data_IF_792567791498
#
_entry.id   IF_792567791498
#
_cell.length_a   1.000
_cell.length_b   1.000
_cell.length_c   1.000
_cell.angle_alpha   90.00
_cell.angle_beta   90.00
_cell.angle_gamma   90.00
#
_symmetry.space_group_name_H-M   'P 1'
#
loop_
_entity.id
_entity.type
_entity.pdbx_description
1 polymer ?
#
# COMPACT_ATOMS: atom_id res chain seq x y z
N UNK A 1 27.13 -34.27 10.89
CA UNK A 1 26.08 -34.87 10.55
C UNK A 1 25.10 -34.31 11.34
N UNK A 2 25.51 -33.15 12.25
CA UNK A 2 24.40 -31.99 13.25
C UNK A 2 24.68 -30.78 12.67
N UNK A 3 25.70 -30.18 12.10
CA UNK A 3 25.53 -29.07 11.11
C UNK A 3 24.50 -28.75 10.22
N UNK A 4 24.16 -30.28 9.51
CA UNK A 4 22.38 -30.02 8.49
C UNK A 4 21.39 -30.08 8.74
N UNK A 5 21.08 -30.35 10.53
CA UNK A 5 20.08 -30.03 11.64
C UNK A 5 19.71 -28.65 11.81
N UNK A 6 21.40 -27.54 12.13
CA UNK A 6 20.95 -26.44 11.89
C UNK A 6 20.40 -25.46 11.07
N UNK A 7 21.05 -25.71 9.71
CA UNK A 7 20.47 -25.63 8.40
C UNK A 7 19.05 -25.71 8.64
N UNK A 8 18.42 -26.93 8.77
CA UNK A 8 16.58 -26.89 8.82
C UNK A 8 16.07 -26.27 9.76
N UNK A 9 16.77 -26.27 11.24
CA UNK A 9 15.95 -25.39 12.11
C UNK A 9 16.43 -23.69 11.95
N UNK A 10 17.15 -23.26 10.73
CA UNK A 10 16.92 -22.06 10.69
C UNK A 10 15.94 -21.56 9.14
N UNK A 11 14.71 -22.60 9.63
CA UNK A 11 13.76 -22.22 8.40
C UNK A 11 12.85 -20.70 9.25
N UNK A 12 13.42 -19.73 9.37
CA UNK A 12 13.18 -18.56 9.75
C UNK A 12 11.89 -18.29 8.81
N UNK A 13 10.84 -17.91 9.38
CA UNK A 13 9.71 -17.42 8.73
C UNK A 13 10.23 -15.88 7.88
N UNK A 14 10.87 -16.10 6.33
CA UNK A 14 11.27 -15.09 5.16
C UNK A 14 10.72 -13.81 5.25
N UNK A 15 9.44 -14.19 5.70
CA UNK A 15 8.55 -13.46 5.09
C UNK A 15 8.31 -11.84 5.94
N UNK A 16 8.25 -10.84 4.76
CA UNK A 16 8.70 -9.52 5.21
C UNK A 16 6.83 -8.37 5.01
N UNK A 17 6.96 -7.92 5.85
CA UNK A 17 5.66 -7.11 5.45
C UNK A 17 5.88 -5.55 4.38
N UNK A 18 4.84 -5.36 3.26
CA UNK A 18 4.53 -4.54 2.08
C UNK A 18 3.38 -4.03 2.21
N UNK A 19 3.89 -3.20 1.46
CA UNK A 19 2.49 -1.96 1.04
C UNK A 19 2.83 -1.53 -0.75
N UNK A 20 1.26 -2.11 -0.94
CA UNK A 20 1.20 -1.88 -2.89
C UNK A 20 0.63 0.01 -2.87
N UNK A 21 1.69 0.79 -3.39
CA UNK A 21 1.64 2.10 -3.80
C UNK A 21 1.42 2.55 -4.88
N UNK A 22 0.10 3.37 -4.75
CA UNK A 22 -0.13 4.02 -6.73
C UNK A 22 0.86 5.85 -6.04
N UNK A 23 1.76 5.90 -6.87
CA UNK A 23 2.18 6.83 -7.23
C UNK A 23 1.67 7.94 -7.83
N UNK A 24 1.37 9.08 -7.67
CA UNK A 24 0.85 10.28 -8.41
C UNK A 24 1.83 10.65 -9.60
N UNK A 25 1.36 10.90 -10.67
CA UNK A 25 2.05 11.33 -11.76
C UNK A 25 2.96 12.86 -11.36
N UNK A 26 4.14 13.16 -12.02
CA UNK A 26 4.98 14.03 -11.67
C UNK A 26 4.47 15.54 -10.82
N UNK A 27 3.55 16.05 -11.80
CA UNK A 27 3.03 17.39 -11.92
C UNK A 27 2.14 17.39 -10.41
N UNK A 28 1.56 16.14 -10.41
CA UNK A 28 0.65 16.08 -9.18
C UNK A 28 1.71 15.65 -7.87
N UNK A 29 2.25 14.72 -8.09
CA UNK A 29 3.53 14.75 -7.19
C UNK A 29 4.21 16.27 -6.88
N UNK A 30 4.89 16.70 -7.96
CA UNK A 30 5.13 18.11 -6.82
C UNK A 30 4.72 18.90 -6.35
N UNK A 31 3.38 19.14 -6.79
CA UNK A 31 2.24 19.59 -6.19
C UNK A 31 2.22 19.53 -4.84
N UNK A 32 1.76 17.85 -4.66
CA UNK A 32 1.50 17.64 -3.61
C UNK A 32 2.33 17.73 -2.17
N UNK A 33 3.81 17.07 -2.67
CA UNK A 33 5.38 17.68 -2.28
C UNK A 33 5.74 18.47 -1.67
N UNK A 34 5.36 19.95 -2.30
CA UNK A 34 5.31 21.58 -1.77
C UNK A 34 4.01 21.41 -0.48
N UNK A 35 3.14 20.84 -0.50
CA UNK A 35 2.18 20.83 0.43
C UNK A 35 2.79 20.54 1.79
N UNK A 36 3.35 19.23 1.53
CA UNK A 36 3.42 18.36 2.71
C UNK A 36 5.06 19.07 3.11
N UNK A 37 5.89 19.51 2.31
CA UNK A 37 6.82 20.53 2.95
C UNK A 37 6.84 21.68 3.92
N UNK A 38 5.51 22.28 3.47
CA UNK A 38 4.91 23.26 4.18
C UNK A 38 4.25 23.23 5.59
N UNK A 39 3.39 21.76 5.13
CA UNK A 39 3.19 21.28 6.75
C UNK A 39 3.67 21.07 7.50
N UNK A 40 4.80 19.91 7.35
CA UNK A 40 5.88 19.59 7.91
C UNK A 40 6.55 20.50 8.71
N UNK A 41 7.36 21.83 7.83
CA UNK A 41 8.14 23.13 8.26
C UNK A 41 7.13 23.62 10.04
N UNK A 42 5.77 23.28 9.18
CA UNK A 42 4.98 24.01 10.93
C UNK A 42 4.77 22.95 12.08
N UNK A 43 4.44 22.28 11.33
CA UNK A 43 4.05 20.97 12.57
C UNK A 43 4.53 19.92 12.89
N UNK A 44 6.00 19.89 12.45
CA UNK A 44 7.08 18.73 11.84
C UNK A 44 6.87 17.77 11.27
N UNK A 45 7.09 16.62 11.46
CA UNK A 45 7.01 15.39 11.67
C UNK A 45 7.93 15.14 9.87
N UNK A 46 7.62 13.12 9.85
CA UNK A 46 8.75 12.40 8.72
C UNK A 46 8.92 13.12 7.04
N UNK A 47 10.08 13.12 6.95
CA UNK A 47 9.92 13.47 5.22
C UNK A 47 9.23 12.46 4.47
N UNK A 48 7.86 11.74 3.91
CA UNK A 48 7.43 10.84 2.61
C UNK A 48 7.77 10.96 1.73
N UNK A 49 7.55 10.51 0.90
CA UNK A 49 7.52 10.67 -0.57
C UNK A 49 5.48 10.92 -1.14
N UNK A 50 4.94 11.48 -1.35
CA UNK A 50 3.97 11.37 -2.01
C UNK A 50 2.82 10.00 -2.53
N UNK A 51 2.24 9.56 -2.13
CA UNK A 51 1.31 8.37 -2.14
C UNK A 51 0.28 8.30 -2.63
N UNK A 52 -0.41 6.65 -2.81
CA UNK A 52 -1.72 6.79 -2.35
C UNK A 52 -1.64 4.80 -1.64
N UNK A 53 -2.13 4.65 -0.67
CA UNK A 53 -1.81 3.29 -0.69
C UNK A 53 -3.11 2.52 -0.85
N UNK A 54 -3.01 0.97 -1.62
CA UNK A 54 -3.74 0.83 -2.60
C UNK A 54 -4.24 -0.23 -1.51
N UNK A 55 -3.38 -1.08 -0.59
CA UNK A 55 -3.28 -1.90 0.25
C UNK A 55 -1.95 -2.45 1.07
N UNK A 56 -2.20 -2.42 2.30
CA UNK A 56 -0.74 -2.24 3.02
C UNK A 56 -0.59 -4.07 4.00
N UNK A 57 0.37 -4.07 4.97
CA UNK A 57 0.53 -4.89 5.43
C UNK A 57 0.56 -7.06 4.67
N UNK A 58 1.39 -6.55 3.60
CA UNK A 58 0.48 -7.89 2.81
C UNK A 58 2.28 -8.66 3.32
N UNK A 59 2.18 -9.72 3.98
CA UNK A 59 2.96 -10.64 4.60
C UNK A 59 3.31 -11.68 3.41
N UNK A 60 4.58 -11.72 2.68
CA UNK A 60 5.04 -12.53 1.40
C UNK A 60 7.13 -12.96 1.67
N UNK A 61 7.28 -13.89 1.28
CA UNK A 61 8.75 -14.02 0.88
C UNK A 61 8.55 -13.16 -0.01
N UNK A 62 10.14 -12.53 -0.18
CA UNK A 62 10.51 -11.64 -1.42
C UNK A 62 10.33 -11.63 -2.47
N UNK A 63 10.76 -13.37 -2.97
CA UNK A 63 10.04 -13.90 -4.25
C UNK A 63 8.75 -13.88 -4.87
N UNK A 64 7.79 -14.01 -3.88
CA UNK A 64 6.13 -13.75 -3.94
C UNK A 64 5.73 -12.61 -4.32
N UNK A 65 6.77 -11.50 -3.33
CA UNK A 65 5.61 -10.14 -3.62
C UNK A 65 6.53 -9.69 -4.77
N UNK A 66 7.26 -10.14 -5.48
CA UNK A 66 7.82 -9.95 -6.84
C UNK A 66 7.35 -10.49 -8.13
N UNK A 67 6.94 -11.49 -7.85
CA UNK A 67 6.53 -12.35 -8.45
C UNK A 67 4.64 -12.03 -9.01
N UNK A 68 4.38 -11.95 -7.81
CA UNK A 68 2.78 -11.26 -7.71
C UNK A 68 2.67 -9.73 -8.28
N UNK A 69 3.66 -8.93 -7.97
CA UNK A 69 3.60 -7.24 -8.05
C UNK A 69 3.50 -7.14 -9.88
N UNK A 70 4.63 -8.34 -10.68
CA UNK A 70 4.41 -8.66 -11.79
C UNK A 70 3.59 -9.19 -12.65
N UNK A 71 2.92 -9.73 -11.93
CA UNK A 71 1.47 -10.95 -12.94
C UNK A 71 -0.07 -9.58 -12.39
N UNK A 72 0.20 -8.45 -11.78
CA UNK A 72 -0.46 -7.63 -11.59
C UNK A 72 -1.06 -6.60 -12.37
N UNK A 73 -2.21 -6.76 -13.22
CA UNK A 73 -2.68 -5.69 -14.24
C UNK A 73 -2.74 -4.68 -13.26
N UNK A 74 -2.57 -3.30 -13.39
CA UNK A 74 -2.60 -2.18 -13.01
C UNK A 74 -4.43 -1.72 -12.69
N UNK A 75 -4.26 -1.79 -10.94
CA UNK A 75 -5.63 -1.91 -10.49
C UNK A 75 -6.33 -0.86 -10.79
N UNK A 76 -5.44 0.09 -10.56
CA UNK A 76 -6.11 1.59 -11.17
C UNK A 76 -5.94 2.42 -12.36
N UNK A 77 -5.93 1.45 -13.35
CA UNK A 77 -5.74 1.86 -14.63
C UNK A 77 -6.98 2.62 -15.68
N UNK A 78 -6.55 3.85 -16.03
CA UNK A 78 -7.80 4.54 -15.98
C UNK A 78 -8.76 5.32 -15.20
N UNK A 79 -7.99 5.61 -14.29
CA UNK A 79 -9.03 5.99 -12.86
C UNK A 79 -8.05 6.99 -12.16
N UNK A 80 -8.90 8.23 -12.77
CA UNK A 80 -8.62 9.59 -12.06
C UNK A 80 -9.40 9.97 -10.83
N UNK A 81 -8.47 10.04 -9.52
CA UNK A 81 -8.90 10.47 -8.31
C UNK A 81 -9.78 11.44 -8.38
N UNK A 82 -10.83 11.83 -7.88
CA UNK A 82 -11.25 13.00 -7.53
C UNK A 82 -11.36 13.58 -6.02
N UNK A 83 -10.63 14.61 -5.41
CA UNK A 83 -10.56 14.67 -4.05
C UNK A 83 -12.06 15.61 -3.84
N UNK A 84 -12.46 15.08 -2.55
CA UNK A 84 -13.65 15.63 -1.74
C UNK A 84 -13.25 16.03 -0.76
N UNK A 85 -12.17 15.90 0.35
CA UNK A 85 -12.03 17.02 0.93
C UNK A 85 -10.35 16.70 1.74
N UNK A 86 -10.30 17.75 2.44
CA UNK A 86 -9.50 17.69 3.49
C UNK A 86 -9.73 17.23 4.90
N UNK A 87 -8.89 16.33 5.79
CA UNK A 87 -9.54 15.61 6.69
C UNK A 87 -8.55 15.81 7.81
N UNK A 88 -9.13 15.58 8.99
CA UNK A 88 -7.89 15.62 10.36
C UNK A 88 -8.24 14.38 10.91
N UNK A 89 -7.45 13.47 11.40
CA UNK A 89 -7.90 12.26 11.83
C UNK A 89 -6.35 12.40 13.17
N UNK A 90 -7.46 11.98 14.22
CA UNK A 90 -6.40 11.47 15.69
C UNK A 90 -5.81 10.38 15.62
N UNK A 91 -4.65 10.22 14.69
CA UNK A 91 -4.13 8.79 14.30
C UNK A 91 -2.44 9.26 13.89
N UNK A 92 -1.70 9.18 14.21
CA UNK A 92 -0.36 9.44 13.18
C UNK A 92 0.19 9.17 11.76
N UNK A 93 -0.85 8.14 11.50
CA UNK A 93 -0.11 8.09 9.83
C UNK A 93 -1.54 8.63 9.16
N UNK A 94 -2.38 9.28 10.01
CA UNK A 94 -3.77 9.77 9.01
C UNK A 94 -4.04 11.49 10.06
N UNK A 95 -3.08 11.77 10.19
CA UNK A 95 -3.01 13.12 11.04
C UNK A 95 -4.08 14.10 9.84
N UNK A 96 -3.82 14.18 8.78
CA UNK A 96 -4.17 15.32 7.93
C UNK A 96 -4.27 14.39 6.43
N UNK A 97 -5.42 14.11 5.87
CA UNK A 97 -5.46 13.36 4.70
C UNK A 97 -6.08 14.21 3.53
N UNK A 98 -5.86 14.06 2.25
CA UNK A 98 -7.00 14.06 1.32
C UNK A 98 -7.60 12.83 1.34
N UNK A 99 -8.86 13.05 1.45
CA UNK A 99 -10.06 12.02 1.04
C UNK A 99 -10.48 12.03 -0.53
N UNK A 100 -10.06 11.03 -1.48
CA UNK A 100 -10.72 11.14 -2.46
C UNK A 100 -12.07 10.80 -2.44
N UNK A 101 -13.04 11.37 -3.38
CA UNK A 101 -14.37 10.65 -3.85
C UNK A 101 -14.23 9.11 -3.88
N UNK A 102 -15.17 8.78 -3.25
CA UNK A 102 -15.16 7.37 -3.41
C UNK A 102 -15.50 7.25 -5.06
N UNK A 103 -14.66 6.04 -6.17
CA UNK A 103 -15.26 4.97 -7.16
C UNK A 103 -14.91 4.15 -6.77
N UNK A 104 -15.55 2.96 -7.35
CA UNK A 104 -15.84 1.54 -7.57
C UNK A 104 -14.37 0.61 -6.76
N UNK A 105 -14.02 0.70 -5.19
CA UNK A 105 -13.14 0.24 -4.58
C UNK A 105 -13.80 -0.82 -4.28
N UNK A 106 -15.24 -0.70 -3.66
CA UNK A 106 -16.20 -1.56 -3.31
C UNK A 106 -16.35 -3.57 -4.59
N UNK A 107 -15.80 -2.85 -5.51
CA UNK A 107 -16.28 -4.17 -6.67
C UNK A 107 -14.64 -4.94 -6.50
N UNK A 108 -13.59 -3.91 -6.11
CA UNK A 108 -12.19 -4.73 -5.58
C UNK A 108 -12.42 -5.61 -4.43
N UNK A 109 -12.54 -5.16 -3.51
CA UNK A 109 -12.64 -5.25 -2.39
C UNK A 109 -13.84 -7.04 -2.23
N UNK A 110 -14.88 -7.06 -2.75
CA UNK A 110 -15.57 -8.00 -2.88
C UNK A 110 -15.56 -9.16 -3.86
N UNK A 111 -14.19 -8.63 -4.75
CA UNK A 111 -13.60 -9.99 -5.36
C UNK A 111 -12.83 -10.96 -4.56
N UNK A 112 -11.93 -10.12 -3.53
CA UNK A 112 -10.89 -11.26 -2.81
C UNK A 112 -12.21 -11.60 -1.91
N UNK A 113 -13.21 -11.50 -1.53
CA UNK A 113 -14.05 -12.15 -0.28
C UNK A 113 -15.02 -13.56 -1.22
N UNK A 114 -14.91 -13.48 -2.59
CA UNK A 114 -15.53 -14.69 -3.56
C UNK A 114 -14.52 -15.71 -4.00
N UNK A 115 -13.06 -14.90 -3.73
CA UNK A 115 -12.33 -16.57 -3.82
C UNK A 115 -11.52 -17.55 -2.69
N UNK A 116 -12.28 -16.88 -1.70
CA UNK A 116 -12.05 -17.82 -0.68
C UNK A 116 -12.90 -18.72 -0.42
N UNK A 117 -14.61 -18.87 -0.94
CA UNK A 117 -15.21 -20.16 -1.21
C UNK A 117 -15.58 -21.19 -2.28
N UNK A 118 -14.71 -20.53 -3.09
CA UNK A 118 -14.38 -22.37 -3.92
C UNK A 118 -13.39 -23.04 -3.94
N UNK A 119 -12.40 -23.37 -3.18
CA UNK A 119 -12.10 -24.49 -2.50
C UNK A 119 -12.06 -25.41 -1.57
N UNK A 120 -13.40 -25.67 -1.37
CA UNK A 120 -13.88 -26.69 -0.85
C UNK A 120 -15.20 -27.26 -1.43
N UNK A 121 -14.79 -27.91 -2.22
CA UNK A 121 -15.86 -28.73 -3.23
C UNK A 121 -15.12 -29.69 -3.68
#
# INVERSE_FOLDING_TARGET
>A
MEDTLAELVESKDERQTYSLWAIPSDDVSCRVKKLMEGLRAEFGGPVIEPHITLTGSIRLSPDDVINKFEALEDPIQGYVPKVEAVVTRRSYYQCVCILFQRPYFEKMIKRGKNQKDGDRG
#
